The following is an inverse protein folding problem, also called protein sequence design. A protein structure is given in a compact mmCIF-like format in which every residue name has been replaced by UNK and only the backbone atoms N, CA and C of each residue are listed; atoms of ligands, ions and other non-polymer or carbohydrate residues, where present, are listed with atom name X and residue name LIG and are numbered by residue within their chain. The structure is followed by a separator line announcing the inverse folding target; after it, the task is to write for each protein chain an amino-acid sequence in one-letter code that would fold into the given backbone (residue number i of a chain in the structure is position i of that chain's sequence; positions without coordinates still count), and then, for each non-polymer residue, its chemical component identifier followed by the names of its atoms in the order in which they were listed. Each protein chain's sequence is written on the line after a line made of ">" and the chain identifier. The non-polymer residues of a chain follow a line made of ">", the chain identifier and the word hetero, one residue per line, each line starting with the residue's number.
data_IF_953798779249
#
_entry.id   IF_953798779249
#
_cell.length_a   1.000
_cell.length_b   1.000
_cell.length_c   1.000
_cell.angle_alpha   90.00
_cell.angle_beta   90.00
_cell.angle_gamma   90.00
#
_symmetry.space_group_name_H-M   'P 1'
#
loop_
_entity.id
_entity.type
_entity.pdbx_description
1 polymer ?
#
# COMPACT_ATOMS: atom_id res chain seq x y z
N UNK A 1 57.54 10.38 14.85
CA UNK A 1 57.86 10.72 16.55
C UNK A 1 57.26 9.13 17.49
N UNK A 2 58.05 8.67 18.29
CA UNK A 2 59.51 8.32 18.38
C UNK A 2 59.26 6.64 18.68
N UNK A 3 60.22 5.95 18.22
CA UNK A 3 61.35 5.41 17.60
C UNK A 3 62.59 5.10 18.62
N UNK A 4 62.79 3.90 19.09
CA UNK A 4 63.32 3.18 19.28
C UNK A 4 63.40 1.54 19.82
N UNK A 5 63.96 0.96 19.67
CA UNK A 5 65.33 0.46 18.70
C UNK A 5 66.06 -1.25 19.32
N UNK A 6 65.37 -2.34 18.84
CA UNK A 6 66.33 -3.07 18.45
C UNK A 6 67.17 -4.33 19.78
N UNK A 7 67.62 -5.09 19.24
CA UNK A 7 69.06 -6.44 19.61
C UNK A 7 68.49 -7.11 20.96
N UNK A 8 68.43 -8.15 20.85
CA UNK A 8 69.31 -9.47 20.82
C UNK A 8 69.04 -10.69 20.53
N UNK A 9 69.78 -11.45 19.63
CA UNK A 9 69.52 -12.61 19.33
C UNK A 9 70.73 -13.93 20.26
N UNK A 10 70.46 -15.27 20.41
CA UNK A 10 70.69 -16.32 20.63
C UNK A 10 69.97 -17.16 21.71
N UNK A 11 69.45 -18.49 21.45
CA UNK A 11 69.72 -19.86 20.53
C UNK A 11 70.72 -20.68 21.25
N UNK A 12 70.01 -21.60 21.40
CA UNK A 12 70.92 -23.34 21.49
C UNK A 12 70.18 -24.31 20.97
N UNK A 13 69.97 -25.06 20.06
CA UNK A 13 70.96 -26.33 19.66
C UNK A 13 70.52 -27.28 20.76
N UNK A 14 70.18 -28.64 20.87
CA UNK A 14 70.86 -29.35 19.22
C UNK A 14 70.48 -30.73 19.47
N UNK A 15 70.36 -31.82 19.04
CA UNK A 15 69.78 -32.27 17.46
C UNK A 15 69.52 -33.24 17.07
N UNK A 16 69.22 -33.97 15.93
CA UNK A 16 68.31 -34.96 15.52
C UNK A 16 69.88 -36.23 15.52
N UNK A 17 69.13 -37.42 15.61
CA UNK A 17 69.15 -38.71 14.24
C UNK A 17 68.03 -39.88 14.20
N UNK A 18 68.28 -40.62 13.39
CA UNK A 18 67.23 -41.09 12.84
C UNK A 18 67.45 -43.11 12.94
N UNK A 19 66.83 -43.93 12.85
CA UNK A 19 67.19 -45.64 12.26
C UNK A 19 66.29 -47.15 13.01
N UNK A 20 65.12 -47.16 12.42
CA UNK A 20 65.21 -48.70 12.18
C UNK A 20 64.56 -49.72 12.95
N UNK A 21 63.44 -50.19 13.18
CA UNK A 21 63.03 -51.89 13.59
C UNK A 21 61.82 -51.76 13.56
N UNK A 22 60.58 -52.60 13.03
CA UNK A 22 60.85 -53.92 12.66
C UNK A 22 59.63 -54.64 11.50
N UNK A 23 59.85 -55.57 10.55
CA UNK A 23 59.00 -55.86 9.72
C UNK A 23 58.17 -57.42 10.20
N UNK A 24 57.19 -57.02 9.98
CA UNK A 24 55.83 -58.24 10.06
C UNK A 24 55.02 -58.27 9.87
N UNK A 25 53.30 -58.36 9.67
CA UNK A 25 53.01 -59.50 9.34
C UNK A 25 52.52 -58.88 7.33
N UNK A 26 52.70 -60.22 6.56
CA UNK A 26 51.48 -60.36 5.37
C UNK A 26 51.04 -59.15 4.13
N UNK A 27 51.31 -59.43 3.54
CA UNK A 27 51.13 -59.15 1.87
C UNK A 27 49.72 -60.09 1.63
N UNK A 28 48.50 -59.25 1.30
CA UNK A 28 47.26 -59.18 0.21
C UNK A 28 46.10 -58.66 0.74
N UNK A 29 45.24 -58.24 -0.40
CA UNK A 29 44.94 -58.20 -1.74
C UNK A 29 44.95 -57.03 -2.25
N UNK A 30 44.54 -57.10 -3.44
CA UNK A 30 44.34 -55.95 -4.47
C UNK A 30 42.97 -55.40 -4.14
N UNK A 31 42.45 -54.14 -4.31
CA UNK A 31 41.08 -53.15 -5.15
C UNK A 31 39.79 -53.86 -4.36
N UNK A 32 39.13 -52.45 -4.12
CA UNK A 32 38.16 -52.06 -4.62
C UNK A 32 37.48 -50.84 -4.54
N UNK A 33 36.93 -49.71 -5.46
CA UNK A 33 36.54 -48.32 -5.24
C UNK A 33 35.54 -48.49 -3.87
N UNK A 34 35.82 -47.53 -3.31
CA UNK A 34 35.05 -46.93 -2.02
C UNK A 34 34.69 -45.94 -2.63
N UNK A 35 33.52 -45.27 -2.62
CA UNK A 35 32.99 -43.84 -3.38
C UNK A 35 33.36 -42.97 -2.30
N UNK A 36 33.36 -41.52 -2.90
CA UNK A 36 33.67 -40.23 -1.91
C UNK A 36 31.80 -40.32 -1.18
N UNK A 37 31.98 -39.99 -0.59
CA UNK A 37 30.54 -39.64 0.24
C UNK A 37 30.26 -38.53 1.03
N UNK A 38 30.41 -38.05 -0.39
CA UNK A 38 30.10 -35.97 -0.35
C UNK A 38 29.04 -36.04 0.93
N UNK A 39 29.57 -35.06 1.82
CA UNK A 39 28.57 -34.59 2.87
C UNK A 39 27.73 -33.66 2.59
N UNK A 40 26.35 -34.19 1.69
CA UNK A 40 25.18 -32.93 1.62
C UNK A 40 24.84 -32.21 2.87
N UNK A 41 25.66 -31.02 2.68
CA UNK A 41 25.02 -30.13 3.67
C UNK A 41 23.84 -30.10 3.30
N UNK A 42 22.72 -31.07 4.00
CA UNK A 42 21.29 -29.91 3.72
C UNK A 42 20.73 -28.83 4.98
N UNK A 43 21.10 -28.03 4.02
CA UNK A 43 20.30 -26.51 4.32
C UNK A 43 18.94 -27.01 5.05
N UNK A 44 18.93 -26.92 5.84
CA UNK A 44 17.57 -26.80 6.42
C UNK A 44 16.72 -25.33 5.68
N UNK A 45 15.83 -25.68 5.20
CA UNK A 45 14.79 -24.45 5.23
C UNK A 45 14.56 -24.16 6.27
N UNK A 46 14.69 -22.69 7.01
CA UNK A 46 14.27 -22.30 8.18
C UNK A 46 12.27 -22.37 7.59
N UNK A 47 11.48 -22.70 8.85
CA UNK A 47 10.39 -22.62 8.37
C UNK A 47 9.85 -21.40 7.80
N UNK A 48 9.38 -20.76 7.22
CA UNK A 48 8.83 -19.65 6.97
C UNK A 48 8.22 -18.92 8.07
N UNK A 49 8.86 -17.84 8.09
CA UNK A 49 8.20 -16.86 9.68
C UNK A 49 7.37 -16.13 9.55
N UNK A 50 6.00 -16.39 10.44
CA UNK A 50 4.80 -15.99 10.22
C UNK A 50 4.92 -14.96 9.97
N UNK A 51 4.45 -13.92 8.95
CA UNK A 51 4.29 -12.52 8.60
C UNK A 51 3.14 -11.69 8.46
N UNK A 52 3.03 -10.73 9.06
CA UNK A 52 1.85 -9.99 9.10
C UNK A 52 1.47 -9.41 7.29
N UNK A 53 0.83 -9.37 7.19
CA UNK A 53 0.46 -9.16 5.54
C UNK A 53 -1.23 -7.96 5.55
N UNK A 54 -1.09 -7.14 4.98
CA UNK A 54 -1.89 -6.40 4.73
C UNK A 54 -2.80 -7.04 3.83
N UNK A 55 -4.50 -7.47 4.45
CA UNK A 55 -5.20 -7.81 3.56
C UNK A 55 -6.30 -6.49 2.53
N UNK A 56 -6.47 -5.58 3.45
CA UNK A 56 -6.55 -4.31 3.05
C UNK A 56 -5.61 -2.83 3.70
N UNK A 57 -5.37 -1.78 2.98
CA UNK A 57 -4.99 -0.46 3.97
C UNK A 57 -5.47 0.44 2.93
N UNK A 58 -5.65 1.52 3.56
CA UNK A 58 -6.27 3.11 3.11
C UNK A 58 -5.92 3.76 3.76
N UNK A 59 -5.20 5.35 3.48
CA UNK A 59 -4.58 6.13 3.99
C UNK A 59 -5.97 6.80 4.48
N UNK A 60 -5.48 7.26 5.73
CA UNK A 60 -6.49 8.55 6.76
C UNK A 60 -6.16 9.55 6.24
N UNK A 61 -7.11 10.27 5.00
CA UNK A 61 -7.34 11.61 4.80
C UNK A 61 -7.17 12.82 6.33
N UNK A 62 -6.42 13.46 5.83
CA UNK A 62 -6.63 14.51 7.36
C UNK A 62 -7.45 16.13 6.36
N UNK A 63 -8.79 15.69 7.12
CA UNK A 63 -9.54 16.96 6.37
C UNK A 63 -9.31 18.29 7.04
N UNK A 64 -8.86 18.44 8.56
CA UNK A 64 -8.68 19.72 9.38
C UNK A 64 -9.69 20.03 10.12
N UNK A 65 -10.66 19.31 9.39
CA UNK A 65 -12.29 19.61 10.49
C UNK A 65 -12.77 18.82 10.69
N UNK A 66 -13.87 18.48 10.94
CA UNK A 66 -14.84 17.35 11.12
C UNK A 66 -16.00 17.52 10.05
N UNK A 67 -14.84 16.00 9.30
CA UNK A 67 -15.30 15.31 7.96
C UNK A 67 -16.69 14.53 8.28
N UNK A 68 -16.93 14.20 9.33
CA UNK A 68 -17.78 12.95 9.80
C UNK A 68 -17.96 12.86 11.19
N UNK A 69 -19.40 12.55 11.63
CA UNK A 69 -19.77 12.69 13.30
C UNK A 69 -20.61 11.19 13.01
N UNK A 70 -20.63 10.50 14.20
CA UNK A 70 -21.47 9.17 14.26
C UNK A 70 -21.51 9.00 15.89
N UNK A 71 -23.12 8.96 15.69
CA UNK A 71 -23.95 8.68 16.74
C UNK A 71 -24.77 7.75 16.88
N UNK A 72 -24.65 6.62 17.88
CA UNK A 72 -25.52 5.50 17.75
C UNK A 72 -25.82 5.27 16.57
N UNK A 73 -24.11 4.81 16.02
CA UNK A 73 -24.27 4.03 14.01
C UNK A 73 -23.29 2.87 14.14
N UNK A 74 -24.10 1.82 13.49
CA UNK A 74 -23.18 0.76 13.14
C UNK A 74 -22.73 0.84 12.17
N UNK A 75 -20.81 1.17 11.44
CA UNK A 75 -20.31 1.09 10.69
C UNK A 75 -19.59 -0.46 10.37
N UNK A 76 -20.12 -1.35 9.21
CA UNK A 76 -19.84 -2.23 8.60
C UNK A 76 -18.66 -1.73 7.26
N UNK A 77 -17.61 -2.60 7.23
CA UNK A 77 -16.38 -2.42 6.47
C UNK A 77 -16.10 -4.22 5.85
N UNK A 78 -16.30 -4.13 4.15
CA UNK A 78 -16.20 -5.20 3.86
C UNK A 78 -14.85 -5.05 2.77
N UNK A 79 -13.63 -5.88 2.97
CA UNK A 79 -12.56 -5.93 2.19
C UNK A 79 -12.54 -7.35 1.66
N UNK A 80 -12.49 -7.25 0.55
CA UNK A 80 -11.63 -7.73 -0.86
C UNK A 80 -10.32 -8.80 -0.23
N UNK A 81 -11.02 -9.66 0.06
CA UNK A 81 -9.36 -10.83 0.92
C UNK A 81 -8.40 -11.69 0.04
N UNK A 82 -7.31 -11.77 0.05
CA UNK A 82 -6.53 -13.19 -1.20
C UNK A 82 -5.41 -13.41 -0.38
N UNK A 83 -5.41 -13.70 0.67
CA UNK A 83 -4.55 -14.20 2.10
C UNK A 83 -5.07 -15.32 2.70
N UNK A 84 -4.12 -16.27 3.09
CA UNK A 84 -4.41 -17.48 3.92
C UNK A 84 -3.67 -17.09 4.83
N UNK A 85 -4.39 -17.16 6.12
CA UNK A 85 -4.21 -17.62 7.34
C UNK A 85 -4.88 -18.11 8.85
N UNK A 86 -4.43 -17.80 9.51
CA UNK A 86 -5.05 -19.02 11.06
C UNK A 86 -5.26 -17.59 12.13
N UNK A 87 -4.49 -16.45 12.12
CA UNK A 87 -4.86 -15.37 12.91
C UNK A 87 -5.18 -13.95 12.22
N UNK A 88 -6.40 -12.97 12.47
CA UNK A 88 -5.99 -11.63 11.67
C UNK A 88 -5.92 -10.23 12.58
N UNK A 89 -5.72 -8.93 12.50
CA UNK A 89 -5.43 -7.86 13.27
C UNK A 89 -6.09 -6.80 12.36
N UNK A 90 -6.78 -5.67 13.34
CA UNK A 90 -6.89 -4.51 12.58
C UNK A 90 -6.31 -3.34 13.11
N UNK A 91 -6.04 -2.40 12.26
CA UNK A 91 -5.55 -0.92 12.61
C UNK A 91 -6.35 -0.16 12.38
N UNK A 92 -6.47 0.59 14.04
CA UNK A 92 -7.75 1.56 14.11
C UNK A 92 -7.08 2.67 13.37
N UNK A 93 -7.90 3.90 13.83
CA UNK A 93 -7.25 5.03 13.52
C UNK A 93 -8.16 6.03 13.93
N UNK A 94 -7.42 6.97 14.87
CA UNK A 94 -8.04 8.05 15.03
C UNK A 94 -7.00 9.35 15.18
N UNK A 95 -5.99 9.00 14.43
CA UNK A 95 -4.86 10.58 13.25
C UNK A 95 -5.78 11.86 13.15
N UNK A 96 -4.74 13.11 13.26
CA UNK A 96 -5.62 14.39 13.38
C UNK A 96 -6.60 14.80 13.90
N UNK A 97 -7.09 13.97 14.95
CA UNK A 97 -7.94 14.13 15.90
C UNK A 97 -7.74 14.77 17.59
N UNK A 98 -8.12 15.73 17.76
CA UNK A 98 -6.81 16.56 19.29
C UNK A 98 -7.52 15.57 20.60
N UNK A 99 -8.83 14.46 20.38
CA UNK A 99 -9.62 13.93 21.59
C UNK A 99 -9.64 12.77 21.22
N UNK A 100 -9.46 11.82 22.17
CA UNK A 100 -9.67 10.44 22.08
C UNK A 100 -11.36 10.03 21.97
N UNK A 101 -11.33 8.50 21.57
CA UNK A 101 -12.68 8.25 20.60
C UNK A 101 -12.63 6.86 21.34
N UNK A 102 -14.28 6.41 21.24
CA UNK A 102 -14.10 4.72 21.52
C UNK A 102 -15.13 3.98 20.64
N UNK A 103 -15.16 3.02 20.06
CA UNK A 103 -15.53 2.12 19.34
C UNK A 103 -16.11 0.97 20.78
N UNK A 104 -17.52 1.06 20.76
CA UNK A 104 -18.18 0.58 21.91
C UNK A 104 -18.04 -1.11 21.79
N UNK A 105 -18.10 -1.48 20.39
CA UNK A 105 -17.91 -2.69 20.09
C UNK A 105 -17.28 -2.77 18.55
N UNK A 106 -16.58 -4.09 18.68
CA UNK A 106 -15.63 -3.88 17.38
C UNK A 106 -15.85 -5.81 16.99
N UNK A 107 -16.85 -6.05 16.30
CA UNK A 107 -17.03 -7.66 15.67
C UNK A 107 -16.59 -8.01 14.07
N UNK A 108 -15.63 -9.01 13.86
CA UNK A 108 -15.55 -9.45 12.43
C UNK A 108 -15.56 -10.69 11.90
N UNK A 109 -15.88 -11.04 11.06
CA UNK A 109 -16.44 -12.36 10.56
C UNK A 109 -15.84 -12.61 9.02
N UNK A 110 -15.97 -13.42 8.49
CA UNK A 110 -15.66 -13.98 7.32
C UNK A 110 -16.83 -14.44 6.48
N UNK A 111 -17.11 -13.54 4.96
CA UNK A 111 -18.09 -14.08 3.94
C UNK A 111 -17.29 -15.11 2.46
N UNK A 112 -17.81 -16.36 2.75
CA UNK A 112 -16.46 -16.64 1.65
C UNK A 112 -16.96 -16.58 0.31
N UNK A 113 -17.31 -15.93 -0.83
CA UNK A 113 -17.56 -15.28 -1.88
C UNK A 113 -18.09 -15.99 -2.86
N UNK A 114 -16.97 -18.13 -2.89
CA UNK A 114 -17.47 -18.77 -3.63
C UNK A 114 -18.82 -19.43 -3.30
N UNK A 115 -18.69 -19.86 -2.07
CA UNK A 115 -20.20 -20.89 -1.26
C UNK A 115 -21.03 -19.75 -0.99
N UNK A 116 -21.11 -18.85 -0.50
CA UNK A 116 -22.27 -17.88 0.25
C UNK A 116 -22.12 -18.31 1.88
N UNK A 117 -20.79 -18.89 2.19
CA UNK A 117 -21.11 -19.48 4.11
C UNK A 117 -20.24 -18.25 4.36
N UNK A 118 -20.84 -17.71 5.47
CA UNK A 118 -20.37 -17.09 6.71
C UNK A 118 -19.69 -17.82 7.80
N UNK A 119 -18.74 -17.02 8.39
CA UNK A 119 -18.25 -17.82 9.88
C UNK A 119 -19.54 -16.90 10.68
N UNK A 120 -18.82 -17.89 12.08
CA UNK A 120 -19.31 -17.13 13.40
C UNK A 120 -18.54 -15.48 13.24
N UNK A 121 -19.29 -14.83 13.80
CA UNK A 121 -18.35 -13.26 14.68
C UNK A 121 -17.59 -13.51 15.26
N UNK A 122 -16.53 -13.00 15.85
CA UNK A 122 -15.33 -12.72 16.59
C UNK A 122 -15.40 -11.39 17.32
N UNK A 123 -15.21 -11.27 18.71
CA UNK A 123 -15.61 -10.13 19.03
C UNK A 123 -13.78 -9.64 19.02
N UNK A 124 -13.54 -8.34 18.76
CA UNK A 124 -12.23 -7.80 18.52
C UNK A 124 -12.08 -6.78 19.56
N UNK A 125 -11.13 -7.11 19.68
CA UNK A 125 -10.17 -5.85 21.35
C UNK A 125 -9.04 -5.57 21.27
N UNK A 126 -8.66 -4.22 22.81
CA UNK A 126 -7.44 -3.78 22.57
C UNK A 126 -7.18 -3.84 23.54
N UNK A 127 -5.80 -4.64 24.28
CA UNK A 127 -5.60 -4.35 25.01
C UNK A 127 -6.20 -5.85 26.12
N UNK A 128 -7.27 -6.37 25.93
CA UNK A 128 -8.09 -7.42 25.83
C UNK A 128 -9.86 -7.17 26.38
N UNK A 129 -9.63 -5.45 26.05
CA UNK A 129 -11.26 -4.45 26.41
C UNK A 129 -11.77 -4.68 25.11
N UNK A 130 -13.06 -5.04 25.19
CA UNK A 130 -14.43 -4.71 23.91
C UNK A 130 -14.26 -3.16 23.70
N UNK A 131 -14.22 -2.55 24.39
CA UNK A 131 -14.74 -0.97 24.30
C UNK A 131 -13.14 -0.66 23.53
N UNK A 132 -13.03 -0.20 22.43
CA UNK A 132 -11.63 -0.07 22.17
C UNK A 132 -11.60 1.83 22.52
N UNK A 133 -10.70 2.22 23.26
CA UNK A 133 -10.57 3.46 23.13
C UNK A 133 -8.99 3.82 22.42
N UNK A 134 -9.05 4.80 21.43
CA UNK A 134 -8.37 5.29 20.80
C UNK A 134 -7.86 6.50 21.51
N UNK A 135 -6.40 6.58 21.96
CA UNK A 135 -6.10 8.37 22.47
C UNK A 135 -6.02 9.41 20.83
N UNK A 136 -6.04 10.32 21.25
CA UNK A 136 -5.68 11.52 20.08
C UNK A 136 -4.52 11.37 19.37
N UNK A 137 -4.73 11.61 18.11
CA UNK A 137 -3.41 11.40 16.72
C UNK A 137 -3.09 9.38 17.12
N UNK A 138 -3.63 8.78 17.24
CA UNK A 138 -3.18 7.76 17.47
C UNK A 138 -3.69 6.34 16.30
N UNK A 139 -3.02 5.20 16.08
CA UNK A 139 -3.38 4.42 15.33
C UNK A 139 -3.15 2.69 15.95
N UNK A 140 -3.25 2.56 16.65
CA UNK A 140 -3.12 1.16 17.36
C UNK A 140 -3.53 -0.05 16.84
N UNK A 141 -2.64 -1.66 16.54
CA UNK A 141 -3.20 -2.68 16.54
C UNK A 141 -4.38 -3.24 17.38
N UNK A 142 -5.15 -4.01 16.82
CA UNK A 142 -6.06 -4.68 18.18
C UNK A 142 -5.26 -5.99 18.99
N UNK A 143 -5.18 -6.50 19.28
CA UNK A 143 -5.31 -8.06 20.03
C UNK A 143 -5.51 -8.79 18.66
N UNK A 144 -4.51 -9.83 18.34
CA UNK A 144 -4.62 -10.78 17.47
C UNK A 144 -6.03 -11.81 17.50
N UNK A 145 -6.71 -11.37 16.19
CA UNK A 145 -7.98 -11.96 16.45
C UNK A 145 -8.28 -13.46 15.75
N UNK A 146 -8.10 -14.78 16.46
CA UNK A 146 -7.72 -16.21 15.84
C UNK A 146 -9.33 -16.42 15.03
N UNK A 147 -8.76 -17.19 13.73
CA UNK A 147 -9.53 -16.72 12.60
C UNK A 147 -8.95 -18.13 11.62
N UNK A 148 -9.88 -19.22 10.50
CA UNK A 148 -9.48 -19.85 9.80
C UNK A 148 -9.84 -18.41 8.77
N UNK A 149 -8.86 -18.48 7.60
CA UNK A 149 -9.28 -17.29 6.76
C UNK A 149 -8.18 -17.98 5.11
N UNK A 150 -9.52 -18.12 4.06
CA UNK A 150 -8.48 -18.69 3.20
C UNK A 150 -8.48 -17.30 2.33
N UNK A 151 -7.81 -17.51 0.87
CA UNK A 151 -8.33 -16.28 -0.36
C UNK A 151 -9.63 -15.67 -1.01
N UNK A 152 -10.95 -17.01 -0.62
CA UNK A 152 -11.80 -16.85 -0.86
C UNK A 152 -12.85 -16.18 0.51
N UNK A 153 -12.41 -16.05 1.25
CA UNK A 153 -13.03 -15.63 2.26
C UNK A 153 -12.73 -13.56 2.82
N UNK A 154 -13.81 -13.04 2.23
CA UNK A 154 -13.86 -11.65 2.44
C UNK A 154 -14.18 -11.27 3.79
N UNK A 155 -13.77 -9.96 4.25
CA UNK A 155 -13.22 -9.93 5.42
C UNK A 155 -13.85 -9.27 5.43
N UNK A 156 -15.44 -8.93 6.81
CA UNK A 156 -16.48 -8.00 7.10
C UNK A 156 -16.22 -7.54 8.69
N UNK A 157 -15.75 -6.16 8.81
CA UNK A 157 -15.66 -5.76 10.11
C UNK A 157 -17.20 -4.65 10.57
N UNK A 158 -16.98 -5.07 11.71
CA UNK A 158 -18.60 -4.31 12.08
C UNK A 158 -18.06 -3.60 13.39
N UNK A 159 -17.76 -2.06 13.13
CA UNK A 159 -17.73 -1.25 14.53
C UNK A 159 -19.29 -0.49 14.92
N UNK A 160 -19.49 -0.65 16.50
CA UNK A 160 -19.99 0.14 16.63
C UNK A 160 -19.87 1.57 17.46
N UNK A 161 -20.77 2.83 17.27
CA UNK A 161 -20.28 4.06 17.63
C UNK A 161 -21.62 4.60 18.99
N UNK A 162 -21.71 4.34 19.88
CA UNK A 162 -22.59 4.57 21.15
C UNK A 162 -22.77 5.87 20.81
N UNK A 163 -21.37 6.51 21.60
CA UNK A 163 -21.18 8.14 21.83
C UNK A 163 -21.21 8.97 20.58
N UNK A 164 -21.48 9.96 20.72
CA UNK A 164 -21.22 11.19 19.81
C UNK A 164 -19.59 11.02 19.40
N UNK A 165 -19.07 10.68 18.03
CA UNK A 165 -18.01 10.53 18.06
C UNK A 165 -17.57 11.53 16.63
N UNK A 166 -17.09 12.53 17.00
CA UNK A 166 -15.99 13.22 15.70
C UNK A 166 -14.66 12.77 15.12
N UNK A 167 -14.72 12.96 13.89
CA UNK A 167 -13.73 12.38 13.08
C UNK A 167 -13.13 13.60 12.25
N UNK A 168 -12.01 13.63 12.21
CA UNK A 168 -10.56 14.63 11.29
C UNK A 168 -10.43 14.18 10.33
N UNK A 169 -10.26 12.67 10.01
CA UNK A 169 -9.97 11.89 9.12
C UNK A 169 -10.97 10.45 9.18
N UNK A 170 -10.52 10.16 7.58
CA UNK A 170 -10.93 8.55 7.39
C UNK A 170 -10.89 8.22 5.87
N UNK A 171 -10.71 6.84 5.89
CA UNK A 171 -10.25 6.23 4.55
C UNK A 171 -11.48 6.79 3.54
N UNK A 172 -10.89 6.72 2.02
CA UNK A 172 -11.94 7.34 0.91
C UNK A 172 -11.72 6.33 -0.21
N UNK A 173 -13.13 5.69 -0.63
CA UNK A 173 -12.70 5.27 -2.49
C UNK A 173 -13.88 5.88 -2.99
N UNK A 174 -13.93 5.63 -4.18
CA UNK A 174 -14.91 6.04 -5.62
C UNK A 174 -15.08 4.79 -6.15
N UNK A 175 -14.57 4.11 -6.64
CA UNK A 175 -14.58 2.58 -7.26
C UNK A 175 -15.29 1.77 -6.48
N UNK A 176 -15.10 1.06 -5.30
CA UNK A 176 -15.97 0.67 -3.92
C UNK A 176 -15.70 -0.70 -4.76
N UNK A 177 -14.72 -1.37 -5.34
CA UNK A 177 -14.56 -2.89 -6.04
C UNK A 177 -13.72 -3.80 -4.47
N UNK A 178 -12.78 -3.19 -3.99
CA UNK A 178 -11.81 -3.83 -3.60
C UNK A 178 -12.34 -3.53 -1.58
N UNK A 179 -12.90 -2.51 -1.57
CA UNK A 179 -13.71 -2.52 -0.11
C UNK A 179 -15.11 -1.78 -0.51
N UNK A 180 -16.16 -2.04 0.77
CA UNK A 180 -17.13 -0.99 0.61
C UNK A 180 -17.36 -0.37 2.02
N UNK A 181 -18.23 0.65 2.37
CA UNK A 181 -18.92 0.62 3.55
C UNK A 181 -20.57 0.45 3.65
N UNK A 182 -20.77 0.51 5.03
CA UNK A 182 -22.48 0.90 5.12
C UNK A 182 -22.64 1.50 6.60
N UNK A 183 -23.29 2.65 6.77
CA UNK A 183 -23.77 2.97 7.92
C UNK A 183 -25.07 2.76 8.44
N UNK A 184 -25.43 2.40 9.80
CA UNK A 184 -26.97 2.04 9.93
C UNK A 184 -27.16 2.53 11.37
N UNK A 185 -28.10 3.00 11.37
CA UNK A 185 -28.29 3.56 12.85
C UNK A 185 -29.23 2.64 13.79
N UNK A 186 -28.00 2.83 14.95
CA UNK A 186 -29.04 1.39 15.42
C UNK A 186 -27.40 0.49 16.32
N UNK A 187 -27.32 -0.54 17.14
CA UNK A 187 -26.56 -1.18 17.29
C UNK A 187 -26.82 -2.59 16.50
N UNK A 188 -25.87 -3.03 15.95
CA UNK A 188 -26.46 -4.51 14.78
C UNK A 188 -24.78 -4.97 15.08
N UNK A 189 -23.86 -5.22 16.11
CA UNK A 189 -22.64 -5.51 16.30
C UNK A 189 -23.52 -7.02 16.33
N UNK A 190 -24.24 -7.92 16.87
CA UNK A 190 -24.50 -9.18 17.42
C UNK A 190 -25.83 -9.61 16.12
N UNK A 191 -26.24 -8.49 15.29
CA UNK A 191 -27.26 -9.15 14.19
C UNK A 191 -27.05 -9.03 12.77
N UNK A 192 -28.19 -9.60 12.19
CA UNK A 192 -27.82 -9.49 10.58
C UNK A 192 -28.60 -8.67 10.09
N UNK A 193 -29.90 -7.90 11.11
CA UNK A 193 -30.72 -7.34 10.52
C UNK A 193 -30.22 -5.40 10.19
N UNK A 194 -30.82 -5.00 9.22
CA UNK A 194 -30.31 -3.98 8.41
C UNK A 194 -31.55 -3.02 9.07
N UNK A 195 -30.58 -2.10 9.45
CA UNK A 195 -31.00 -0.52 9.64
C UNK A 195 -30.62 0.33 8.56
N UNK A 196 -30.97 1.76 8.10
CA UNK A 196 -30.25 2.66 7.66
C UNK A 196 -29.93 3.69 8.21
N UNK A 197 -28.82 4.62 7.24
CA UNK A 197 -28.65 6.24 7.75
C UNK A 197 -28.16 6.90 6.37
N UNK A 198 -28.69 7.66 6.42
CA UNK A 198 -28.22 9.02 5.14
C UNK A 198 -27.05 9.67 5.11
N UNK A 199 -25.80 9.27 4.33
CA UNK A 199 -24.43 9.66 4.41
C UNK A 199 -24.67 11.05 4.76
N UNK A 200 -25.39 11.72 3.69
CA UNK A 200 -25.37 13.41 4.15
C UNK A 200 -25.73 14.06 5.78
N UNK A 201 -26.32 13.03 6.54
CA UNK A 201 -25.97 13.48 8.34
C UNK A 201 -24.95 13.05 8.94
N UNK A 202 -24.21 11.99 8.41
CA UNK A 202 -23.11 11.88 8.89
C UNK A 202 -21.35 12.40 8.36
N UNK A 203 -21.31 12.49 7.05
CA UNK A 203 -20.43 12.74 6.70
C UNK A 203 -20.38 14.05 5.42
N UNK A 204 -21.28 15.51 5.97
CA UNK A 204 -21.98 16.14 4.50
C UNK A 204 -20.81 16.55 3.90
N UNK A 205 -19.47 16.50 4.12
CA UNK A 205 -18.77 17.03 2.88
C UNK A 205 -18.87 15.68 1.50
N UNK A 206 -18.59 14.61 1.75
CA UNK A 206 -18.35 13.59 1.22
C UNK A 206 -19.77 13.17 0.73
N UNK A 207 -20.86 13.01 1.71
CA UNK A 207 -21.93 13.24 0.34
C UNK A 207 -22.55 14.56 -0.72
N UNK A 208 -21.70 15.34 -0.77
CA UNK A 208 -21.49 16.46 -1.58
C UNK A 208 -20.46 16.70 -2.56
N UNK A 209 -19.19 15.51 -2.32
CA UNK A 209 -18.26 14.87 -3.46
C UNK A 209 -19.31 15.15 -4.72
N UNK A 210 -19.15 15.74 -6.02
CA UNK A 210 -19.18 15.09 -7.20
C UNK A 210 -19.28 13.90 -7.49
N UNK A 211 -17.87 12.85 -6.91
CA UNK A 211 -17.91 11.48 -7.51
C UNK A 211 -18.54 10.83 -6.14
N UNK A 212 -19.33 9.10 -6.61
CA UNK A 212 -19.56 8.49 -5.86
C UNK A 212 -18.51 8.25 -4.44
N UNK A 213 -18.82 7.69 -3.47
CA UNK A 213 -17.47 7.75 -2.85
C UNK A 213 -18.13 6.63 -1.46
N UNK A 214 -17.21 5.77 -0.72
CA UNK A 214 -17.15 5.19 0.07
C UNK A 214 -16.04 5.45 1.42
N UNK A 215 -16.40 5.61 2.29
CA UNK A 215 -15.58 6.04 3.34
C UNK A 215 -15.85 4.94 4.21
N UNK A 216 -14.19 5.02 5.37
CA UNK A 216 -14.40 4.11 6.45
C UNK A 216 -13.68 5.17 7.81
N UNK A 217 -14.24 5.46 8.94
CA UNK A 217 -14.14 5.92 10.11
C UNK A 217 -13.68 5.09 10.98
N UNK A 218 -12.62 5.29 11.40
CA UNK A 218 -12.13 4.56 12.97
C UNK A 218 -10.95 3.58 12.47
N UNK A 219 -10.68 3.27 11.54
CA UNK A 219 -10.06 2.25 10.60
C UNK A 219 -8.91 2.53 9.63
N UNK A 220 -8.24 1.87 9.48
CA UNK A 220 -7.34 1.99 8.11
C UNK A 220 -6.33 1.14 7.74
N UNK A 221 -6.78 -0.43 8.42
CA UNK A 221 -5.83 -1.59 7.66
C UNK A 221 -6.75 -2.61 8.54
N UNK A 222 -6.76 -3.73 7.72
CA UNK A 222 -6.55 -5.38 8.47
C UNK A 222 -5.72 -6.17 7.89
N UNK A 223 -4.85 -7.23 8.54
CA UNK A 223 -3.73 -7.88 8.32
C UNK A 223 -3.89 -9.40 8.58
N UNK A 224 -3.43 -10.14 7.91
CA UNK A 224 -3.62 -11.33 8.14
C UNK A 224 -1.94 -12.21 8.21
N UNK A 225 -2.27 -13.00 9.10
CA UNK A 225 -0.87 -13.67 10.10
C UNK A 225 -0.61 -14.71 9.29
N UNK A 226 0.38 -14.55 8.41
CA UNK A 226 0.12 -16.26 7.15
C UNK A 226 2.16 -16.63 7.14
N UNK A 227 1.92 -18.04 6.93
CA UNK A 227 3.32 -18.41 6.59
C UNK A 227 3.59 -18.77 4.98
N UNK A 228 2.73 -18.17 4.18
CA UNK A 228 2.69 -18.00 2.91
C UNK A 228 3.79 -17.36 2.48
N UNK A 229 4.58 -17.40 1.41
CA UNK A 229 5.05 -16.51 0.27
C UNK A 229 4.12 -15.63 -0.50
N UNK A 230 3.41 -14.73 0.47
CA UNK A 230 2.95 -13.86 -0.29
C UNK A 230 3.64 -12.42 -0.90
N UNK A 231 3.41 -12.18 -1.99
CA UNK A 231 3.84 -10.68 -2.13
C UNK A 231 3.05 -9.53 -1.98
N UNK A 232 3.95 -9.04 -1.50
CA UNK A 232 2.92 -7.38 -0.88
C UNK A 232 3.00 -6.23 -2.60
N UNK A 233 2.16 -5.82 -3.08
CA UNK A 233 2.31 -4.89 -3.90
C UNK A 233 1.68 -3.60 -3.39
N UNK A 234 2.32 -2.09 -3.17
CA UNK A 234 1.84 -0.87 -3.00
C UNK A 234 1.43 -0.37 -4.09
N UNK A 235 0.59 0.62 -3.92
CA UNK A 235 0.29 1.77 -4.77
C UNK A 235 0.00 2.81 -4.05
N UNK A 236 1.56 3.80 -4.71
CA UNK A 236 1.36 5.02 -3.85
C UNK A 236 0.91 6.12 -5.13
N UNK A 237 0.29 7.37 -4.75
CA UNK A 237 0.15 8.53 -5.87
C UNK A 237 -1.26 9.27 -5.15
N UNK A 238 -1.50 9.84 -6.30
CA UNK A 238 -2.71 11.00 -5.97
C UNK A 238 -4.17 10.19 -6.38
N UNK A 239 -4.77 11.36 -6.48
CA UNK A 239 -6.42 10.75 -7.40
C UNK A 239 -6.81 9.59 -8.11
N UNK A 240 -5.87 9.44 -8.76
CA UNK A 240 -6.31 8.34 -9.97
C UNK A 240 -5.75 7.13 -9.25
N UNK A 241 -5.24 7.16 -7.93
CA UNK A 241 -4.39 5.86 -7.54
C UNK A 241 -5.87 5.83 -6.56
N UNK A 242 -5.72 7.54 -5.54
CA UNK A 242 -6.96 7.37 -4.55
C UNK A 242 -8.37 6.85 -5.09
N UNK A 243 -9.02 7.13 -5.73
CA UNK A 243 -9.96 6.71 -6.48
C UNK A 243 -10.42 5.13 -6.59
N UNK A 244 -9.81 4.71 -6.61
CA UNK A 244 -9.43 3.26 -6.95
C UNK A 244 -10.17 2.62 -8.21
N UNK A 245 -10.28 3.19 -9.26
CA UNK A 245 -10.79 2.67 -10.51
C UNK A 245 -9.54 2.09 -11.05
N UNK A 246 -8.38 2.40 -11.04
CA UNK A 246 -7.28 1.55 -10.87
C UNK A 246 -6.61 0.47 -10.59
N UNK A 247 -6.90 0.92 -9.11
CA UNK A 247 -6.67 0.00 -7.82
C UNK A 247 -7.41 -1.30 -8.29
N UNK A 248 -8.48 -1.14 -7.74
CA UNK A 248 -9.64 -2.17 -7.92
C UNK A 248 -9.14 -3.17 -9.14
N UNK A 249 -9.05 -2.45 -10.64
CA UNK A 249 -8.91 -3.26 -11.82
C UNK A 249 -7.33 -4.22 -11.36
N UNK A 250 -6.23 -3.31 -10.50
CA UNK A 250 -5.24 -4.46 -10.96
C UNK A 250 -5.52 -5.53 -9.71
N UNK A 251 -6.57 -5.11 -8.64
CA UNK A 251 -6.77 -6.05 -7.31
C UNK A 251 -7.13 -7.31 -8.35
N UNK A 252 -8.13 -6.93 -9.10
CA UNK A 252 -9.25 -8.00 -9.18
C UNK A 252 -8.50 -8.86 -10.26
N UNK A 253 -7.88 -8.32 -10.94
CA UNK A 253 -7.14 -9.51 -11.65
C UNK A 253 -6.17 -10.12 -11.18
N UNK A 254 -4.84 -9.19 -10.23
CA UNK A 254 -4.23 -10.49 -9.62
C UNK A 254 -4.59 -11.40 -8.71
N UNK A 255 -5.81 -11.01 -7.70
CA UNK A 255 -6.65 -12.06 -7.01
C UNK A 255 -6.72 -13.15 -7.93
N UNK A 256 -7.53 -13.02 -9.42
CA UNK A 256 -7.95 -13.88 -9.85
C UNK A 256 -6.87 -14.55 -10.72
N UNK A 257 -6.10 -14.18 -10.77
CA UNK A 257 -4.51 -14.95 -11.66
C UNK A 257 -3.68 -16.28 -10.25
N UNK A 258 -3.23 -15.02 -9.26
CA UNK A 258 -2.06 -15.27 -7.88
C UNK A 258 -3.17 -15.52 -6.74
N UNK A 259 -4.51 -16.55 -6.72
CA UNK A 259 -4.94 -16.88 -5.43
C UNK A 259 -3.84 -17.27 -4.15
N UNK A 260 -4.26 -16.78 -3.09
CA UNK A 260 -3.22 -17.02 -2.10
C UNK A 260 -2.01 -16.39 -2.14
N UNK A 261 -1.48 -15.52 -3.15
CA UNK A 261 0.04 -15.43 -3.49
C UNK A 261 0.46 -14.08 -3.71
N UNK A 262 -0.66 -12.85 -3.57
CA UNK A 262 -0.31 -11.51 -3.53
C UNK A 262 -1.28 -10.72 -2.85
N UNK A 263 -1.37 -9.57 -2.10
CA UNK A 263 -2.10 -8.30 -1.56
C UNK A 263 -1.48 -7.10 -2.56
N UNK A 264 -2.92 -6.22 -2.61
CA UNK A 264 -2.83 -4.80 -2.66
C UNK A 264 -3.22 -3.86 -1.71
N UNK A 265 -2.28 -3.02 -1.46
CA UNK A 265 -2.39 -1.49 -0.52
C UNK A 265 -2.97 -0.30 -1.27
N UNK A 266 -3.40 0.94 -1.12
CA UNK A 266 -4.08 1.91 -1.51
C UNK A 266 -2.87 2.90 -0.81
N UNK A 267 -1.99 3.43 -0.92
CA UNK A 267 -1.31 4.42 -0.53
C UNK A 267 -2.16 5.95 -1.41
N UNK A 268 -2.77 5.87 -2.24
CA UNK A 268 -3.06 7.21 -2.85
C UNK A 268 -3.92 8.21 -1.82
N UNK A 269 -3.75 9.19 -2.06
CA UNK A 269 -4.54 10.74 -1.51
C UNK A 269 -4.91 11.43 -2.71
N UNK A 270 -6.57 12.14 -2.50
CA UNK A 270 -7.35 13.16 -3.83
C UNK A 270 -5.61 14.34 -3.81
N UNK A 271 -5.93 14.41 -4.81
CA UNK A 271 -5.63 15.90 -4.82
C UNK A 271 -3.82 15.97 -4.47
N UNK A 272 -3.19 15.10 -4.41
CA UNK A 272 -1.72 15.09 -3.53
C UNK A 272 -0.94 15.51 -4.76
N UNK A 273 0.26 15.82 -4.03
CA UNK A 273 1.44 16.58 -4.93
C UNK A 273 2.45 15.81 -4.37
N UNK A 274 3.63 15.14 -5.00
CA UNK A 274 5.05 14.52 -5.02
C UNK A 274 5.86 15.49 -4.37
N UNK A 275 5.79 16.58 -4.55
CA UNK A 275 7.26 17.68 -4.31
C UNK A 275 6.43 18.81 -3.56
N UNK A 276 5.41 19.15 -3.21
CA UNK A 276 4.95 20.37 -2.74
C UNK A 276 3.68 19.76 -1.63
N UNK A 277 3.62 19.94 -0.09
CA UNK A 277 2.42 19.76 0.33
C UNK A 277 0.94 19.82 -0.20
N UNK A 278 0.03 19.96 0.48
CA UNK A 278 -1.41 20.67 0.17
C UNK A 278 -1.49 22.26 0.05
N UNK A 279 -2.00 22.79 -0.93
CA UNK A 279 -1.80 24.49 -1.78
C UNK A 279 -2.57 25.17 -0.47
N UNK A 280 -2.65 26.05 0.11
CA UNK A 280 -3.70 26.89 0.77
C UNK A 280 -4.55 27.91 0.25
N UNK A 281 -5.69 27.56 -0.29
CA UNK A 281 -5.97 28.80 -1.19
C UNK A 281 -7.09 29.29 -0.08
N UNK A 282 -7.48 30.41 0.03
CA UNK A 282 -8.36 31.14 0.84
C UNK A 282 -9.33 31.12 0.74
N UNK A 283 -9.79 30.79 2.09
CA UNK A 283 -11.56 30.22 1.85
C UNK A 283 -11.61 28.65 1.82
N UNK A 284 -10.74 27.88 1.08
CA UNK A 284 -11.18 26.22 0.92
C UNK A 284 -10.74 25.95 2.58
N UNK A 285 -11.92 24.31 2.41
CA UNK A 285 -12.34 23.74 3.04
C UNK A 285 -10.74 22.80 4.16
N UNK A 286 -10.37 23.15 5.32
CA UNK A 286 -9.63 22.54 6.03
C UNK A 286 -8.07 22.93 5.25
N UNK A 287 -8.13 24.44 5.13
CA UNK A 287 -7.13 25.10 4.56
C UNK A 287 -6.04 24.12 3.27
N UNK A 288 -7.08 23.43 2.53
CA UNK A 288 -6.60 22.42 1.59
C UNK A 288 -5.85 21.08 2.34
N UNK A 289 -5.50 20.48 3.64
CA UNK A 289 -5.11 19.41 3.99
C UNK A 289 -5.71 17.92 3.37
N UNK A 290 -6.70 18.14 3.11
CA UNK A 290 -7.54 16.76 2.41
C UNK A 290 -6.55 16.41 0.73
N UNK A 291 -5.81 17.45 0.14
CA UNK A 291 -4.70 16.97 -0.55
C UNK A 291 -3.35 16.53 0.04
N UNK A 292 -3.37 16.49 1.26
CA UNK A 292 -1.99 15.82 1.96
C UNK A 292 -1.12 16.74 2.10
N UNK A 293 0.20 15.55 3.05
CA UNK A 293 1.68 16.79 3.01
C UNK A 293 2.29 15.79 1.45
N UNK A 294 3.63 16.25 0.90
CA UNK A 294 3.94 16.03 -0.16
C UNK A 294 4.31 14.53 -0.16
N UNK A 295 4.35 14.11 -1.33
CA UNK A 295 4.46 12.59 -1.13
C UNK A 295 5.76 11.71 -0.57
N UNK A 296 7.08 12.69 -1.10
CA UNK A 296 7.85 12.23 -0.35
C UNK A 296 8.28 12.36 0.98
N UNK A 297 7.37 13.13 1.46
CA UNK A 297 7.34 13.08 3.29
C UNK A 297 5.93 12.38 3.98
N UNK A 298 5.41 11.64 2.97
CA UNK A 298 4.59 10.71 3.69
C UNK A 298 5.09 9.36 3.37
N UNK A 299 5.63 8.97 2.07
CA UNK A 299 5.85 7.58 1.57
C UNK A 299 5.60 6.50 2.86
N UNK A 300 7.12 6.53 3.42
CA UNK A 300 7.73 5.85 4.42
C UNK A 300 6.26 5.43 5.26
N UNK A 301 6.01 6.88 5.90
CA UNK A 301 4.59 6.75 7.01
C UNK A 301 3.69 5.51 6.24
N UNK A 302 3.36 6.25 5.38
CA UNK A 302 1.87 5.54 4.34
C UNK A 302 2.00 4.05 3.90
N UNK A 303 3.11 3.79 3.53
CA UNK A 303 3.45 2.24 3.47
C UNK A 303 4.00 1.07 4.24
N UNK A 304 5.08 1.34 4.71
CA UNK A 304 6.03 0.50 5.73
C UNK A 304 5.55 0.94 7.05
N UNK A 305 5.06 1.56 7.83
CA UNK A 305 4.44 1.89 8.82
C UNK A 305 3.81 0.05 8.83
N UNK A 306 4.40 -0.67 9.95
CA UNK A 306 3.51 -2.10 10.48
C UNK A 306 3.62 -3.06 8.89
N UNK A 307 4.25 -2.60 7.55
CA UNK A 307 4.21 -3.33 6.29
C UNK A 307 5.59 -3.55 5.55
N UNK A 308 6.14 -4.00 4.63
CA UNK A 308 6.98 -4.05 4.14
C UNK A 308 6.95 -4.25 2.48
N UNK A 309 6.11 -3.74 1.66
CA UNK A 309 5.67 -4.16 0.22
C UNK A 309 7.24 -4.71 -0.83
N UNK A 310 6.74 -5.69 -1.41
CA UNK A 310 8.01 -6.29 -2.40
C UNK A 310 7.99 -5.53 -3.45
N UNK A 311 6.87 -5.03 -3.97
CA UNK A 311 6.84 -4.41 -4.96
C UNK A 311 6.17 -3.10 -4.88
N UNK A 312 6.79 -1.44 -5.21
CA UNK A 312 5.86 -0.06 -5.21
C UNK A 312 5.52 0.30 -6.59
N UNK A 313 4.52 0.73 -6.67
CA UNK A 313 3.57 1.06 -8.11
C UNK A 313 3.82 2.44 -8.22
N UNK A 314 4.18 3.67 -8.51
CA UNK A 314 3.73 4.80 -8.32
C UNK A 314 3.36 5.57 -9.30
N UNK A 315 2.44 6.32 -9.12
CA UNK A 315 1.67 7.57 -10.12
C UNK A 315 0.99 8.66 -9.37
N UNK A 316 2.07 9.30 -9.67
CA UNK A 316 2.30 10.41 -8.87
C UNK A 316 2.75 11.50 -9.14
N UNK A 317 1.91 13.20 -9.74
CA UNK A 317 2.27 14.50 -10.23
C UNK A 317 1.69 14.93 -10.98
N UNK A 318 0.29 14.81 -11.29
CA UNK A 318 -0.76 15.17 -11.68
C UNK A 318 -1.02 16.36 -11.53
N UNK A 319 -1.12 16.64 -9.95
CA UNK A 319 -1.82 17.86 -9.25
C UNK A 319 -0.33 18.92 -9.34
N UNK A 320 1.10 18.14 -8.78
CA UNK A 320 2.19 19.22 -9.37
C UNK A 320 2.34 20.05 -10.72
N UNK A 321 1.69 19.29 -11.62
CA UNK A 321 1.40 19.97 -12.80
C UNK A 321 0.58 21.21 -12.84
N UNK A 322 -0.21 20.88 -11.71
CA UNK A 322 -1.77 21.70 -11.96
C UNK A 322 -2.14 22.88 -10.63
N UNK A 323 -2.04 21.91 -9.75
CA UNK A 323 -2.19 22.94 -8.29
C UNK A 323 -1.86 24.38 -8.22
N UNK A 324 -0.33 24.68 -8.58
CA UNK A 324 0.40 25.84 -8.20
C UNK A 324 -0.29 26.60 -9.04
N UNK A 325 -0.59 26.42 -10.79
CA UNK A 325 -1.24 26.98 -11.35
C UNK A 325 -2.80 27.81 -11.27
N UNK A 326 -3.76 26.28 -11.01
CA UNK A 326 -5.27 26.40 -10.58
C UNK A 326 -5.13 27.35 -9.84
N UNK A 327 -4.52 27.07 -8.48
CA UNK A 327 -4.68 28.12 -7.36
C UNK A 327 -3.96 29.36 -7.18
N UNK A 328 -3.20 30.18 -7.91
CA UNK A 328 -2.47 30.87 -7.89
C UNK A 328 -1.17 30.88 -7.55
N UNK A 329 -0.38 30.08 -6.53
CA UNK A 329 0.87 29.97 -6.23
C UNK A 329 1.90 30.65 -6.76
N UNK A 330 2.74 31.38 -5.73
CA UNK A 330 3.67 32.21 -6.24
C UNK A 330 4.64 31.69 -7.10
N UNK A 331 4.94 30.12 -6.53
CA UNK A 331 5.91 29.41 -6.90
C UNK A 331 5.51 27.93 -8.04
N UNK A 332 5.23 28.27 -8.97
CA UNK A 332 5.16 26.72 -10.28
C UNK A 332 6.38 25.68 -10.06
N UNK A 333 6.22 24.79 -9.69
CA UNK A 333 7.62 23.63 -9.70
C UNK A 333 7.76 23.66 -11.54
N UNK A 334 9.14 23.17 -11.79
CA UNK A 334 9.73 22.87 -12.65
C UNK A 334 9.85 21.17 -12.94
N UNK A 335 9.80 20.85 -14.20
CA UNK A 335 9.37 19.42 -14.09
C UNK A 335 10.83 18.44 -13.88
N UNK A 336 11.42 18.93 -13.77
CA UNK A 336 12.88 18.75 -12.47
C UNK A 336 12.85 18.71 -11.19
N UNK A 337 11.75 19.75 -10.62
CA UNK A 337 11.46 20.05 -9.40
C UNK A 337 10.80 18.43 -8.90
N UNK A 338 9.69 18.42 -9.54
CA UNK A 338 9.15 17.22 -9.60
C UNK A 338 9.54 15.34 -9.61
N UNK A 339 10.36 15.58 -10.59
CA UNK A 339 11.38 14.44 -11.03
C UNK A 339 12.12 14.45 -9.81
N UNK A 340 12.91 15.38 -8.92
CA UNK A 340 13.46 15.26 -8.06
C UNK A 340 13.13 14.57 -6.77
N UNK A 341 11.74 14.95 -6.50
CA UNK A 341 10.91 14.10 -5.44
C UNK A 341 10.55 13.27 -5.92
N UNK A 342 9.87 12.81 -7.26
CA UNK A 342 10.08 11.17 -7.43
C UNK A 342 11.15 10.31 -7.27
N UNK A 343 12.63 11.17 -7.61
CA UNK A 343 13.68 10.14 -7.48
C UNK A 343 13.92 10.17 -5.60
N UNK A 344 13.58 11.19 -4.91
CA UNK A 344 13.86 10.60 -3.45
C UNK A 344 12.77 9.81 -3.10
N UNK A 345 11.46 9.35 -3.18
CA UNK A 345 10.88 8.57 -3.53
C UNK A 345 11.32 6.81 -3.56
N UNK A 346 11.87 7.00 -4.93
CA UNK A 346 12.55 5.56 -5.31
C UNK A 346 13.15 5.44 -4.53
N UNK A 347 14.35 5.95 -4.19
CA UNK A 347 15.30 6.25 -2.85
C UNK A 347 15.22 5.55 -1.49
N UNK A 348 13.84 6.05 -1.22
CA UNK A 348 13.16 5.90 0.28
C UNK A 348 12.47 3.80 -0.26
N UNK A 349 11.86 3.69 -1.09
CA UNK A 349 11.56 2.87 -1.27
C UNK A 349 12.97 1.30 -1.55
N UNK A 350 13.48 2.10 -2.25
CA UNK A 350 14.63 1.41 -2.23
C UNK A 350 15.87 0.82 -1.04
N UNK A 351 15.43 2.10 -0.38
CA UNK A 351 15.98 1.78 1.23
C UNK A 351 15.42 1.10 2.05
N UNK A 352 14.36 0.24 1.75
CA UNK A 352 13.48 -0.75 2.83
C UNK A 352 14.12 -1.90 1.86
N UNK A 353 14.45 -2.33 0.52
CA UNK A 353 14.66 -3.42 -0.10
C UNK A 353 13.59 -3.77 -1.04
N UNK A 354 12.57 -2.38 -1.41
CA UNK A 354 10.94 -2.45 -2.04
C UNK A 354 11.81 -2.52 -4.02
N UNK A 355 11.11 -3.16 -4.55
CA UNK A 355 10.95 -2.39 -6.13
C UNK A 355 10.29 -1.96 -6.49
N UNK A 356 10.58 -1.09 -7.55
CA UNK A 356 10.15 0.20 -7.59
C UNK A 356 9.41 0.03 -9.11
N UNK A 357 8.01 0.47 -9.38
CA UNK A 357 8.15 1.00 -10.93
C UNK A 357 6.93 2.13 -11.61
N UNK A 358 7.54 2.87 -12.19
CA UNK A 358 7.22 4.40 -12.12
C UNK A 358 5.85 4.39 -13.46
N UNK A 359 4.85 5.30 -12.93
CA UNK A 359 3.71 4.97 -14.15
C UNK A 359 4.02 6.76 -14.46
N UNK A 360 3.87 6.78 -16.19
CA UNK A 360 4.43 8.21 -16.92
C UNK A 360 2.13 9.04 -16.40
N UNK A 361 2.68 10.12 -15.83
CA UNK A 361 1.33 10.90 -15.80
C UNK A 361 0.08 11.42 -17.04
N UNK A 362 -0.89 10.59 -17.31
CA UNK A 362 -1.77 10.21 -18.15
C UNK A 362 -1.99 11.82 -18.52
N UNK A 363 -2.28 11.81 -19.76
CA UNK A 363 -2.95 13.72 -20.01
C UNK A 363 -4.81 13.87 -19.39
N UNK A 364 -4.05 15.60 -19.04
CA UNK A 364 -5.54 15.73 -18.33
C UNK A 364 -5.56 17.28 -18.73
N UNK A 365 -6.91 17.79 -18.34
CA UNK A 365 -7.54 18.88 -18.60
C UNK A 365 -8.46 18.96 -19.59
N UNK A 366 -9.73 19.54 -19.74
CA UNK A 366 -10.78 19.82 -20.30
C UNK A 366 -10.34 20.66 -21.50
N UNK A 367 -11.14 21.20 -22.63
CA UNK A 367 -11.47 21.83 -23.58
C UNK A 367 -11.35 23.07 -23.17
N UNK A 368 -10.91 24.35 -23.16
CA UNK A 368 -10.77 26.08 -23.07
C UNK A 368 -10.38 25.93 -21.93
N UNK A 369 -9.88 25.31 -20.56
CA UNK A 369 -9.58 25.57 -19.11
C UNK A 369 -7.89 26.22 -19.32
N UNK A 370 -8.02 27.26 -18.66
CA UNK A 370 -6.80 28.53 -18.70
C UNK A 370 -5.23 27.86 -18.24
N UNK A 371 -5.52 26.96 -17.29
CA UNK A 371 -4.38 26.16 -16.83
C UNK A 371 -3.79 25.51 -17.07
N UNK A 372 -4.54 24.57 -18.66
CA UNK A 372 -4.26 23.16 -19.07
C UNK A 372 -2.86 23.73 -19.92
N UNK A 373 -2.73 24.89 -20.52
CA UNK A 373 -1.29 24.97 -21.75
C UNK A 373 -0.24 24.97 -21.16
N UNK A 374 -0.02 25.52 -19.85
CA UNK A 374 1.30 25.32 -18.87
C UNK A 374 1.49 24.26 -18.31
N UNK A 375 0.20 23.48 -17.79
CA UNK A 375 0.37 22.45 -16.99
C UNK A 375 0.77 21.54 -18.04
N UNK A 376 0.12 20.93 -18.93
CA UNK A 376 0.99 20.14 -19.86
C UNK A 376 2.14 20.30 -20.52
N UNK A 377 2.77 21.26 -20.61
CA UNK A 377 4.04 21.62 -20.67
C UNK A 377 5.03 21.13 -19.78
N UNK A 378 4.75 21.28 -18.33
CA UNK A 378 4.79 20.80 -17.21
C UNK A 378 5.04 18.49 -17.57
N UNK A 379 4.03 18.73 -17.65
CA UNK A 379 3.79 16.94 -17.96
C UNK A 379 4.24 16.23 -18.62
N UNK A 380 4.16 16.87 -19.99
CA UNK A 380 5.29 16.34 -21.15
C UNK A 380 6.72 16.20 -20.30
N UNK A 381 7.10 17.31 -20.20
CA UNK A 381 8.39 17.21 -19.65
C UNK A 381 8.58 16.24 -18.90
N UNK A 382 7.83 16.00 -17.52
CA UNK A 382 8.20 15.07 -16.39
C UNK A 382 7.72 13.90 -17.03
N UNK A 383 6.51 13.53 -18.07
CA UNK A 383 6.79 12.04 -18.55
C UNK A 383 7.59 11.68 -19.24
N UNK A 384 8.92 12.75 -20.14
CA UNK A 384 10.34 12.94 -20.74
C UNK A 384 10.92 12.70 -19.56
N UNK A 385 11.31 13.12 -18.76
CA UNK A 385 12.07 12.38 -17.43
C UNK A 385 12.16 11.16 -16.83
N UNK A 386 10.70 10.75 -16.74
CA UNK A 386 10.48 9.62 -16.14
C UNK A 386 10.88 8.79 -17.25
N UNK A 387 10.75 8.87 -18.76
CA UNK A 387 11.24 7.64 -19.72
C UNK A 387 12.57 7.89 -20.05
N UNK A 388 13.09 9.02 -19.45
CA UNK A 388 14.37 8.63 -19.43
C UNK A 388 15.12 8.06 -18.15
N UNK A 389 14.77 7.45 -17.01
CA UNK A 389 14.73 7.43 -15.95
C UNK A 389 15.64 5.81 -15.88
N UNK A 390 16.56 5.54 -14.73
CA UNK A 390 17.08 4.08 -14.64
C UNK A 390 17.11 4.00 -13.26
N UNK A 391 16.48 4.76 -12.49
CA UNK A 391 16.59 4.38 -11.14
C UNK A 391 14.97 3.43 -10.71
N UNK A 392 13.86 3.25 -11.35
CA UNK A 392 13.42 2.27 -11.44
C UNK A 392 13.55 1.11 -12.17
N UNK A 393 13.07 0.05 -11.56
CA UNK A 393 12.74 -1.46 -12.35
C UNK A 393 12.11 -1.61 -13.27
N UNK A 394 11.62 -0.83 -13.84
CA UNK A 394 10.78 -0.67 -14.49
C UNK A 394 9.36 0.57 -14.95
N UNK A 395 9.14 1.25 -16.26
CA UNK A 395 8.64 2.40 -16.47
C UNK A 395 7.36 1.80 -17.46
N UNK A 396 5.63 2.05 -16.59
CA UNK A 396 4.65 1.97 -16.88
C UNK A 396 4.12 3.25 -17.86
N UNK A 397 3.98 3.36 -19.39
CA UNK A 397 3.95 4.33 -20.27
C UNK A 397 2.16 4.60 -20.35
N UNK A 398 1.47 4.75 -19.34
CA UNK A 398 0.04 5.10 -19.33
C UNK A 398 -0.23 6.68 -20.07
N UNK A 399 0.73 7.18 -20.00
CA UNK A 399 0.36 8.39 -21.13
C UNK A 399 0.31 8.21 -22.48
N UNK A 400 0.83 6.80 -22.89
CA UNK A 400 0.93 6.08 -24.08
C UNK A 400 -0.68 5.45 -24.21
N UNK A 401 -0.72 4.63 -22.86
CA UNK A 401 -2.16 4.22 -22.87
C UNK A 401 -3.38 4.34 -22.95
N UNK A 402 -3.67 5.40 -21.93
CA UNK A 402 -4.43 6.04 -22.51
C UNK A 402 -4.74 7.40 -23.16
N UNK A 403 -3.79 8.21 -23.77
CA UNK A 403 -3.69 9.53 -24.61
C UNK A 403 -4.97 9.15 -25.96
N UNK A 404 -4.98 9.83 -26.22
CA UNK A 404 -6.22 10.01 -27.67
C UNK A 404 -5.20 10.26 -28.82
N UNK A 405 -6.07 9.16 -30.10
CA UNK A 405 -5.11 8.91 -31.59
C UNK A 405 -4.96 10.56 -32.11
N UNK A 406 -6.14 11.40 -32.16
CA UNK A 406 -6.00 12.56 -32.72
C UNK A 406 -5.04 13.71 -31.44
N UNK A 407 -5.43 13.71 -30.57
CA UNK A 407 -4.61 15.00 -29.63
C UNK A 407 -4.37 13.99 -28.44
N UNK A 408 -2.54 13.88 -28.60
CA UNK A 408 -1.55 13.30 -27.41
C UNK A 408 -2.27 14.05 -26.53
N UNK A 409 -2.15 15.03 -26.27
CA UNK A 409 -2.52 16.13 -24.80
C UNK A 409 -3.97 15.84 -24.39
N UNK A 410 -4.73 15.10 -24.57
CA UNK A 410 -6.13 14.69 -24.09
C UNK A 410 -6.29 13.07 -24.04
N UNK A 411 -6.64 12.79 -22.71
CA UNK A 411 -7.12 11.16 -22.58
C UNK A 411 -8.12 10.74 -23.50
N UNK A 412 -8.64 9.48 -24.02
CA UNK A 412 -9.65 8.76 -25.03
C UNK A 412 -10.82 8.97 -24.02
N UNK A 413 -12.02 9.74 -24.49
CA UNK A 413 -13.19 10.08 -24.19
C UNK A 413 -14.26 9.04 -23.76
N UNK A 414 -13.57 7.62 -23.46
CA UNK A 414 -14.20 6.55 -23.38
C UNK A 414 -13.53 5.91 -22.12
N UNK A 415 -12.57 6.71 -21.55
CA UNK A 415 -11.67 5.95 -20.39
C UNK A 415 -11.74 6.59 -19.27
N UNK A 416 -11.83 8.14 -19.37
CA UNK A 416 -12.28 8.78 -18.40
C UNK A 416 -14.08 9.25 -17.38
N UNK A 417 -14.07 9.71 -16.55
CA UNK A 417 -15.21 10.15 -15.60
C UNK A 417 -15.97 11.58 -16.68
N UNK A 418 -15.62 12.01 -17.50
CA UNK A 418 -16.32 12.53 -18.09
C UNK A 418 -15.73 14.36 -17.60
N UNK A 419 -14.58 14.15 -16.93
CA UNK A 419 -13.80 15.28 -16.56
C UNK A 419 -12.80 15.81 -17.53
N UNK A 420 -12.12 14.73 -17.66
CA UNK A 420 -11.07 14.29 -18.88
C UNK A 420 -9.58 14.55 -17.72
N UNK A 421 -9.53 13.87 -16.66
CA UNK A 421 -8.83 13.63 -15.52
C UNK A 421 -8.31 12.24 -15.12
N UNK A 422 -9.52 11.83 -14.51
CA UNK A 422 -9.98 10.82 -13.44
C UNK A 422 -10.23 9.90 -14.41
N UNK A 423 -9.49 8.67 -14.02
CA UNK A 423 -9.81 7.03 -15.13
C UNK A 423 -11.17 6.46 -14.69
N UNK A 424 -12.22 5.73 -15.54
CA UNK A 424 -13.14 5.40 -14.89
C UNK A 424 -12.78 3.68 -15.21
N UNK A 425 -14.08 2.74 -15.32
CA UNK A 425 -13.69 1.42 -15.65
C UNK A 425 -13.04 1.09 -16.21
N UNK A 426 -13.45 1.23 -17.57
CA UNK A 426 -12.23 1.15 -19.25
C UNK A 426 -11.16 1.53 -19.33
N UNK A 427 -10.81 2.76 -18.64
CA UNK A 427 -9.43 3.53 -18.43
C UNK A 427 -8.46 2.75 -17.28
N UNK A 428 -9.15 2.45 -16.40
CA UNK A 428 -8.35 1.46 -14.72
C UNK A 428 -8.35 0.36 -15.49
N UNK A 429 -9.35 -0.36 -16.04
CA UNK A 429 -8.79 -2.35 -16.58
C UNK A 429 -7.81 -2.01 -17.64
N UNK A 430 -7.88 -0.95 -18.68
CA UNK A 430 -6.47 -0.86 -19.44
C UNK A 430 -5.17 -0.31 -18.93
N UNK A 431 -5.26 0.09 -17.54
CA UNK A 431 -4.13 0.86 -16.97
C UNK A 431 -3.42 -0.68 -16.16
N UNK A 432 -4.51 -1.62 -15.45
CA UNK A 432 -4.05 -2.60 -14.79
C UNK A 432 -3.41 -3.65 -16.05
N UNK A 433 -3.99 -3.57 -17.09
CA UNK A 433 -3.58 -4.66 -18.13
C UNK A 433 -2.18 -4.85 -18.17
N UNK A 434 -1.52 -3.41 -18.52
CA UNK A 434 -0.03 -3.15 -19.06
C UNK A 434 0.50 -3.16 -17.85
N UNK A 435 -0.13 -3.53 -16.30
CA UNK A 435 1.27 -2.88 -15.03
C UNK A 435 1.24 -4.63 -15.03
N UNK A 436 -0.11 -5.04 -15.04
CA UNK A 436 0.12 -7.13 -15.36
C UNK A 436 1.56 -7.65 -16.43
N UNK A 437 1.50 -7.02 -17.31
CA UNK A 437 2.27 -7.51 -18.41
C UNK A 437 3.74 -6.81 -17.85
N UNK A 438 3.87 -5.97 -17.72
CA UNK A 438 4.87 -5.30 -16.96
C UNK A 438 6.00 -5.92 -15.31
N UNK A 439 4.86 -6.59 -14.86
CA UNK A 439 4.98 -6.83 -13.43
C UNK A 439 5.16 -8.40 -13.55
N UNK A 440 4.24 -8.93 -14.53
CA UNK A 440 4.23 -10.83 -14.54
C UNK A 440 4.27 -11.02 -16.32
N UNK A 441 5.36 -10.73 -16.77
CA UNK A 441 5.31 -10.90 -18.14
C UNK A 441 5.51 -12.70 -18.65
N UNK A 442 4.46 -12.64 -19.71
CA UNK A 442 4.29 -14.14 -19.52
C UNK A 442 4.85 -15.11 -20.00
N UNK A 443 6.25 -14.78 -20.59
CA UNK A 443 7.52 -15.96 -21.07
C UNK A 443 8.59 -15.75 -19.46
N UNK A 444 8.21 -14.87 -18.85
CA UNK A 444 9.31 -15.01 -17.63
C UNK A 444 9.21 -15.89 -16.70
N UNK A 445 9.76 -16.02 -15.60
CA UNK A 445 9.33 -16.51 -14.46
C UNK A 445 8.86 -15.53 -13.68
N UNK A 446 7.49 -16.02 -14.08
CA UNK A 446 6.37 -15.05 -13.26
C UNK A 446 5.75 -15.60 -12.01
N UNK A 447 6.61 -15.12 -10.97
CA UNK A 447 6.34 -15.76 -9.56
C UNK A 447 7.36 -16.83 -9.36
#
# INVERSE_FOLDING_TARGET
>A
MILNKNYLRRSRAVSAYAGMLARRFSRQSRAFRTRDVSKQTVRQREAPMSKWIPAWRSVPIDYNYEVATFENITQNCLMINNLRGEQMRIRFNNLYSNSPIAIDYVTVSLSNRVTGRRSTRQTVTLDGEETIWLCANSQPYSDPVPMEITPEDDILVSMYFRRKTAFRSVCVTSAALSWQSTHLTGNFHETDALGYTFKSQLAPTLASDPYPNQFAAGICEVAVLTDDDVRLIAMFGDSITHMSYFSDSLLTELYRRFPGKCSVINGGISGNRIQKSHPCPQGFPGEGHQFGIAGKNRFLRDLYDGASPDVVLILEGVNDCTHSIVFGEPEIPTAQDIYEALAEVIGQAHGQGSKVWVCTIPPFGGFGEFWRPQAEVLRCRYNELIRSDSLAEGIVDLDAVLRDADDSHRMQASMHLGDGVHPNWHGGVKMARVVLEKLFPLDGPGI
#
